data_IF_500339122149
#
_entry.id   IF_500339122149
#
_cell.length_a   1.000
_cell.length_b   1.000
_cell.length_c   1.000
_cell.angle_alpha   90.00
_cell.angle_beta   90.00
_cell.angle_gamma   90.00
#
_symmetry.space_group_name_H-M   'P 1'
#
loop_
_entity.id
_entity.type
_entity.pdbx_description
1 polymer ?
#
# COMPACT_ATOMS: atom_id res chain seq x y z
N UNK A 1 5.53 10.48 41.14
CA UNK A 1 6.13 11.44 39.93
C UNK A 1 5.15 10.59 38.76
N UNK A 2 5.11 10.71 37.55
CA UNK A 2 4.84 10.60 36.51
C UNK A 2 5.25 9.88 35.24
N UNK A 3 4.70 8.82 34.77
CA UNK A 3 5.36 7.76 33.50
C UNK A 3 4.68 8.76 32.14
N UNK A 4 5.95 9.59 31.58
CA UNK A 4 5.46 10.04 30.14
C UNK A 4 6.08 9.07 29.06
N UNK A 5 5.12 8.84 28.26
CA UNK A 5 5.02 7.85 26.88
C UNK A 5 4.96 8.74 25.62
N UNK A 6 5.74 9.02 25.26
CA UNK A 6 5.56 9.93 23.80
C UNK A 6 5.71 8.81 22.83
N UNK A 7 4.56 8.38 21.87
CA UNK A 7 4.13 7.54 21.10
C UNK A 7 3.89 8.45 19.67
N UNK A 8 5.22 8.21 18.85
CA UNK A 8 5.30 8.65 17.10
C UNK A 8 3.78 8.07 17.07
N UNK A 9 3.01 8.61 16.00
CA UNK A 9 1.94 8.61 15.58
C UNK A 9 1.97 9.46 14.06
N UNK A 10 1.88 8.72 12.99
CA UNK A 10 2.30 8.83 11.65
C UNK A 10 0.53 9.64 11.08
N UNK A 11 -0.29 9.58 11.75
CA UNK A 11 -1.81 9.76 11.22
C UNK A 11 -2.62 11.16 11.77
N UNK A 12 -3.15 12.00 11.59
CA UNK A 12 -3.72 13.34 12.27
C UNK A 12 -5.33 12.54 13.24
N UNK A 13 -5.29 10.98 12.94
CA UNK A 13 -6.49 10.72 14.05
C UNK A 13 -6.60 10.35 15.24
N UNK A 14 -7.72 10.09 15.76
CA UNK A 14 -7.31 10.52 17.29
C UNK A 14 -8.22 9.07 18.03
N UNK A 15 -8.21 8.03 17.41
CA UNK A 15 -9.22 6.67 17.67
C UNK A 15 -7.87 6.15 18.39
N UNK A 16 -6.54 6.01 18.56
CA UNK A 16 -5.38 5.11 18.85
C UNK A 16 -5.42 6.00 20.18
N UNK A 17 -5.52 7.22 20.33
CA UNK A 17 -5.10 7.86 21.41
C UNK A 17 -6.80 7.88 22.37
N UNK A 18 -7.58 8.08 21.53
CA UNK A 18 -9.79 7.45 22.01
C UNK A 18 -9.30 6.00 23.02
N UNK A 19 -8.59 4.99 22.39
CA UNK A 19 -8.40 4.03 22.94
C UNK A 19 -7.71 3.77 24.61
N UNK A 20 -6.16 4.45 24.08
CA UNK A 20 -5.78 4.59 25.27
C UNK A 20 -6.53 5.38 26.50
N UNK A 21 -7.25 6.50 26.35
CA UNK A 21 -7.93 6.79 27.06
C UNK A 21 -8.78 6.17 27.68
N UNK A 22 -9.72 5.35 27.12
CA UNK A 22 -10.58 4.63 27.55
C UNK A 22 -9.96 3.30 28.41
N UNK A 23 -8.75 2.89 28.01
CA UNK A 23 -7.73 1.87 28.98
C UNK A 23 -7.49 2.69 30.49
N UNK A 24 -6.95 3.97 30.23
CA UNK A 24 -6.85 4.76 31.53
C UNK A 24 -7.93 4.61 32.41
N UNK A 25 -9.09 5.05 31.61
CA UNK A 25 -10.38 5.16 32.49
C UNK A 25 -10.63 3.81 33.09
N UNK A 26 -10.96 3.11 32.30
CA UNK A 26 -10.84 1.49 32.87
C UNK A 26 -10.11 0.47 34.01
N UNK A 27 -8.75 1.60 33.93
CA UNK A 27 -7.76 0.56 34.75
C UNK A 27 -8.01 1.78 35.97
N UNK A 28 -8.71 2.83 36.36
CA UNK A 28 -9.11 3.61 37.15
C UNK A 28 -7.51 4.00 37.64
N UNK A 29 -6.78 4.36 36.90
CA UNK A 29 -5.53 4.99 37.04
C UNK A 29 -5.36 6.26 36.91
N UNK A 30 -4.86 7.23 37.20
CA UNK A 30 -4.90 8.90 37.49
C UNK A 30 -3.60 9.37 35.74
N UNK A 31 -4.50 9.90 35.24
CA UNK A 31 -3.45 9.67 33.80
C UNK A 31 -3.97 10.60 32.69
N UNK A 32 -3.12 11.20 31.79
CA UNK A 32 -3.72 12.09 30.49
C UNK A 32 -3.33 11.32 29.06
N UNK A 33 -4.12 11.87 28.58
CA UNK A 33 -4.10 11.69 27.12
C UNK A 33 -4.24 12.31 26.48
N UNK A 34 -3.01 13.15 25.40
CA UNK A 34 -3.23 14.36 24.49
C UNK A 34 -2.24 13.78 23.08
N UNK A 35 -3.11 14.69 22.07
CA UNK A 35 -2.69 14.72 21.02
C UNK A 35 -1.42 15.83 20.37
N UNK A 36 -0.16 15.57 19.91
CA UNK A 36 0.60 16.74 19.77
C UNK A 36 0.40 16.20 17.85
N UNK A 37 1.09 16.89 16.78
CA UNK A 37 1.00 17.15 15.76
C UNK A 37 1.66 15.80 15.14
N UNK A 38 2.80 14.89 15.62
CA UNK A 38 2.96 13.78 15.39
C UNK A 38 3.60 12.49 16.10
N UNK A 39 2.56 12.79 17.53
CA UNK A 39 2.92 11.94 18.45
C UNK A 39 1.54 11.78 19.49
N UNK A 40 1.12 11.30 20.45
CA UNK A 40 0.06 10.74 20.99
C UNK A 40 1.06 10.71 22.59
N UNK A 41 0.76 11.34 23.36
CA UNK A 41 1.55 11.72 24.47
C UNK A 41 0.40 11.14 25.80
N UNK A 42 1.08 9.73 26.27
CA UNK A 42 0.35 9.77 27.53
C UNK A 42 1.31 9.81 29.00
N UNK A 43 0.83 10.58 30.11
CA UNK A 43 0.99 10.34 31.31
C UNK A 43 -0.08 9.78 32.06
N UNK A 44 1.13 9.12 33.36
CA UNK A 44 0.33 7.66 34.16
C UNK A 44 0.89 8.67 35.49
N UNK A 45 0.11 8.75 36.56
CA UNK A 45 0.73 8.44 38.04
C UNK A 45 1.20 7.42 38.55
N UNK A 46 2.23 7.17 38.69
CA UNK A 46 2.99 6.19 39.37
C UNK A 46 3.16 6.17 40.63
N UNK A 47 2.48 6.41 41.65
CA UNK A 47 2.40 6.48 42.83
C UNK A 47 1.20 5.18 43.30
N UNK A 48 0.40 4.71 42.59
CA UNK A 48 -0.74 3.44 42.63
C UNK A 48 -0.37 2.29 41.44
N UNK A 49 1.04 1.36 42.61
CA UNK A 49 1.03 0.24 41.69
C UNK A 49 -0.03 -0.73 41.13
N UNK A 50 -0.95 -0.88 41.83
CA UNK A 50 -2.17 -1.50 41.65
C UNK A 50 -2.57 -1.39 40.40
N UNK A 51 -2.86 0.09 39.69
CA UNK A 51 -3.61 0.51 39.04
C UNK A 51 -2.65 0.89 37.43
N UNK A 52 -1.36 0.85 38.32
CA UNK A 52 -0.04 0.73 37.00
C UNK A 52 -0.36 -1.13 36.30
N UNK A 53 -0.59 -2.07 37.46
CA UNK A 53 -0.56 -3.24 36.89
C UNK A 53 -1.77 -3.79 36.02
N UNK A 54 -2.97 -2.83 36.73
CA UNK A 54 -3.96 -2.98 35.70
C UNK A 54 -4.06 -2.24 34.26
N UNK A 55 -3.42 -1.36 34.05
CA UNK A 55 -3.21 -0.53 33.23
C UNK A 55 -2.37 -1.63 32.07
N UNK A 56 -1.43 -1.98 32.67
CA UNK A 56 -0.56 -3.00 31.75
C UNK A 56 -1.29 -4.32 31.16
N UNK A 57 -1.94 -4.90 32.03
CA UNK A 57 -3.07 -6.24 32.09
C UNK A 57 -3.88 -5.36 30.73
N UNK A 58 -4.57 -4.30 30.96
CA UNK A 58 -5.88 -4.16 29.96
C UNK A 58 -5.17 -3.80 28.60
N UNK A 59 -3.48 -2.96 28.76
CA UNK A 59 -3.41 -2.23 27.51
C UNK A 59 -2.77 -3.60 26.15
N UNK A 60 -1.81 -4.80 27.12
CA UNK A 60 -1.64 -5.93 26.45
C UNK A 60 -2.77 -6.65 26.03
N UNK A 61 -4.40 -6.38 26.91
CA UNK A 61 -4.98 -7.67 26.30
C UNK A 61 -6.28 -6.83 24.80
N UNK A 62 -6.03 -5.12 25.27
CA UNK A 62 -7.03 -4.71 24.81
C UNK A 62 -6.97 -3.61 23.63
N UNK A 63 -5.75 -3.00 23.61
CA UNK A 63 -4.49 -2.00 23.25
C UNK A 63 -4.53 -3.11 21.83
N UNK A 64 -5.23 -2.06 20.58
CA UNK A 64 -5.16 -2.17 18.80
C UNK A 64 -3.63 -1.69 18.61
N UNK A 65 -2.95 -2.39 17.84
CA UNK A 65 -2.18 -2.11 16.82
C UNK A 65 -2.76 -0.98 16.09
N UNK A 66 -1.66 -0.16 15.14
CA UNK A 66 -2.22 0.80 14.52
C UNK A 66 -0.98 0.70 13.09
N UNK A 67 -1.37 0.46 12.27
CA UNK A 67 -0.43 0.60 10.85
C UNK A 67 0.06 2.11 10.77
N UNK A 68 0.03 3.36 11.52
CA UNK A 68 0.29 4.55 12.25
C UNK A 68 1.12 4.73 13.36
N UNK A 69 1.68 3.71 13.89
CA UNK A 69 2.28 3.59 15.38
C UNK A 69 3.73 3.57 14.76
N UNK A 70 4.47 4.42 15.25
CA UNK A 70 5.95 4.16 15.46
C UNK A 70 6.72 4.10 16.29
N UNK A 71 7.83 4.46 17.00
CA UNK A 71 8.29 4.26 17.81
C UNK A 71 8.00 5.06 19.53
N UNK A 72 8.07 4.21 20.57
CA UNK A 72 7.51 4.73 22.07
C UNK A 72 8.43 5.34 23.36
N UNK A 73 8.86 6.73 22.99
CA UNK A 73 9.41 7.14 24.05
C UNK A 73 9.40 7.48 25.64
N UNK A 74 9.93 6.44 26.83
CA UNK A 74 9.45 6.13 27.98
C UNK A 74 10.10 7.21 29.05
N UNK A 75 9.58 8.09 29.55
CA UNK A 75 10.56 9.20 30.33
C UNK A 75 10.25 8.99 31.83
N UNK A 76 10.49 9.36 33.12
CA UNK A 76 10.10 9.61 34.13
C UNK A 76 10.14 11.28 34.76
N UNK A 77 9.10 12.05 35.04
CA UNK A 77 9.01 13.41 35.08
C UNK A 77 8.41 13.70 35.87
N UNK A 78 8.28 15.11 36.61
CA UNK A 78 7.90 15.79 37.47
C UNK A 78 6.50 16.73 36.81
N UNK A 79 5.46 15.86 36.76
CA UNK A 79 4.23 16.35 36.22
C UNK A 79 2.75 16.55 36.90
N UNK A 80 1.89 17.60 36.92
CA UNK A 80 0.90 17.54 37.53
C UNK A 80 -0.09 16.47 36.58
N UNK A 81 -1.06 15.71 37.01
CA UNK A 81 -1.77 14.97 36.36
C UNK A 81 -2.79 15.50 36.59
N UNK A 82 -3.57 16.24 35.28
CA UNK A 82 -5.40 16.37 35.65
C UNK A 82 -5.76 15.46 34.69
N UNK A 83 -6.51 14.54 35.20
CA UNK A 83 -7.30 13.91 33.87
C UNK A 83 -7.99 14.60 33.22
N UNK A 84 -7.76 13.87 31.94
CA UNK A 84 -8.32 14.86 30.21
C UNK A 84 -9.57 13.81 30.20
N UNK A 85 -10.47 14.50 29.12
CA UNK A 85 -11.04 13.62 28.79
C UNK A 85 -10.79 14.07 27.27
N UNK A 86 -10.29 13.31 26.25
CA UNK A 86 -10.39 13.19 24.96
C UNK A 86 -11.38 12.89 24.16
N UNK A 87 -12.33 13.60 23.17
CA UNK A 87 -13.34 12.81 22.49
C UNK A 87 -12.76 12.79 21.37
N UNK A 88 -13.13 11.87 20.33
CA UNK A 88 -12.49 11.30 18.97
C UNK A 88 -14.14 11.60 18.11
N UNK A 89 -13.68 12.07 16.77
CA UNK A 89 -14.88 11.79 15.70
C UNK A 89 -14.88 10.55 15.10
N UNK A 90 -15.70 9.71 14.62
CA UNK A 90 -15.61 8.87 13.87
C UNK A 90 -14.79 8.28 13.09
N UNK A 91 -14.25 7.11 12.74
CA UNK A 91 -13.51 6.54 11.99
C UNK A 91 -13.58 5.34 10.97
N UNK A 92 -13.66 4.91 9.56
CA UNK A 92 -13.63 3.82 9.54
C UNK A 92 -12.88 2.76 9.84
N UNK A 93 -12.90 2.52 10.82
CA UNK A 93 -11.96 1.36 11.40
C UNK A 93 -12.51 -0.47 11.72
N UNK A 94 -12.15 -1.14 11.74
CA UNK A 94 -12.39 -2.17 12.27
C UNK A 94 -12.96 -2.18 13.85
N UNK A 95 -13.70 -3.40 14.44
CA UNK A 95 -14.26 -3.77 15.73
C UNK A 95 -12.41 -3.79 16.83
N UNK A 96 -12.39 -3.56 17.53
CA UNK A 96 -11.48 -3.37 18.75
C UNK A 96 -11.37 -4.45 19.17
N UNK A 97 -10.77 -5.04 19.65
CA UNK A 97 -10.18 -6.30 20.35
C UNK A 97 -11.16 -6.86 21.28
N UNK A 98 -11.63 -5.48 22.30
CA UNK A 98 -12.68 -6.00 23.11
C UNK A 98 -14.13 -6.22 22.28
N UNK A 99 -14.75 -5.33 21.97
CA UNK A 99 -15.75 -5.31 20.40
C UNK A 99 -15.69 -6.85 19.83
N UNK A 100 -14.81 -7.17 19.04
CA UNK A 100 -14.21 -8.59 18.80
C UNK A 100 -14.70 -9.61 20.04
N UNK A 101 -14.35 -9.81 21.00
CA UNK A 101 -14.09 -10.80 21.92
C UNK A 101 -15.81 -10.67 22.64
N UNK A 102 -16.36 -9.60 23.10
CA UNK A 102 -17.98 -9.69 22.62
C UNK A 102 -18.55 -10.28 21.54
N UNK A 103 -18.25 -9.95 20.20
CA UNK A 103 -18.94 -10.43 19.76
C UNK A 103 -19.01 -12.21 19.29
N UNK A 104 -18.05 -12.62 19.47
CA UNK A 104 -17.19 -14.02 19.39
C UNK A 104 -17.54 -15.38 20.38
N UNK A 105 -17.71 -14.20 21.49
CA UNK A 105 -17.56 -15.15 22.95
C UNK A 105 -19.54 -15.59 23.42
N UNK A 106 -19.29 -17.13 23.23
CA UNK A 106 -20.44 -17.02 23.80
C UNK A 106 -21.23 -16.94 25.17
N UNK A 107 -20.64 -16.51 26.18
CA UNK A 107 -20.85 -15.99 27.23
C UNK A 107 -21.32 -14.39 27.22
N UNK A 108 -21.05 -13.85 25.95
CA UNK A 108 -21.24 -12.29 25.80
C UNK A 108 -22.80 -12.74 26.01
N UNK A 109 -23.60 -10.94 26.38
CA UNK A 109 -24.64 -10.55 26.00
C UNK A 109 -24.71 -10.15 24.19
N UNK A 110 -23.71 -9.61 23.77
CA UNK A 110 -23.56 -9.43 22.88
C UNK A 110 -22.93 -10.77 21.41
N UNK A 111 -22.72 -11.47 21.98
CA UNK A 111 -22.83 -12.72 21.13
C UNK A 111 -23.29 -13.00 19.80
N UNK A 112 -22.86 -13.00 18.67
CA UNK A 112 -23.10 -12.81 17.19
C UNK A 112 -24.49 -11.47 17.16
N UNK A 113 -23.86 -10.27 17.64
CA UNK A 113 -24.88 -9.25 18.01
C UNK A 113 -24.28 -8.55 16.08
N UNK A 114 -25.45 -8.39 15.14
CA UNK A 114 -24.80 -7.45 13.91
C UNK A 114 -25.05 -6.28 14.05
N UNK A 115 -25.52 -5.58 15.15
CA UNK A 115 -25.60 -4.28 15.71
C UNK A 115 -24.52 -3.66 16.32
N UNK A 116 -23.79 -4.23 16.57
CA UNK A 116 -22.45 -3.77 17.68
C UNK A 116 -21.97 -2.98 16.97
N UNK A 117 -21.17 -1.95 17.78
CA UNK A 117 -20.61 -0.48 17.41
C UNK A 117 -19.32 -0.47 18.16
N UNK A 118 -18.27 0.13 17.53
CA UNK A 118 -17.18 0.37 18.13
C UNK A 118 -17.63 1.66 19.28
N UNK A 119 -17.62 1.75 20.61
CA UNK A 119 -17.68 2.98 21.39
C UNK A 119 -16.60 3.17 21.89
N UNK A 120 -15.35 2.47 21.44
CA UNK A 120 -14.28 2.22 23.19
C UNK A 120 -13.10 3.34 22.46
N UNK A 121 -13.02 4.10 21.73
CA UNK A 121 -12.26 5.01 21.12
C UNK A 121 -12.60 6.62 21.73
N UNK A 122 -13.54 6.70 22.57
CA UNK A 122 -14.13 7.75 22.87
C UNK A 122 -14.93 8.73 21.85
N UNK A 123 -15.29 7.76 21.06
CA UNK A 123 -16.68 8.58 19.81
C UNK A 123 -17.77 9.09 20.01
N UNK A 124 -17.76 10.38 19.65
CA UNK A 124 -18.90 10.82 19.61
C UNK A 124 -20.34 10.16 19.60
N UNK A 125 -20.71 9.74 18.27
CA UNK A 125 -21.54 8.64 18.03
C UNK A 125 -20.69 7.28 17.04
N UNK A 126 -21.26 5.90 17.83
CA UNK A 126 -20.88 4.94 17.04
C UNK A 126 -20.99 5.04 15.73
N UNK A 127 -20.40 5.06 14.80
CA UNK A 127 -20.53 4.61 13.26
C UNK A 127 -20.63 2.80 12.86
N UNK A 128 -21.68 2.87 11.99
CA UNK A 128 -22.18 1.70 11.32
C UNK A 128 -21.69 1.71 10.12
N UNK A 129 -20.65 0.69 9.90
CA UNK A 129 -19.89 0.24 8.63
C UNK A 129 -20.76 -0.41 8.10
N UNK A 130 -21.29 -0.34 6.63
CA UNK A 130 -22.12 -1.01 5.61
C UNK A 130 -21.39 -1.90 5.23
N UNK A 131 -21.22 -3.76 4.58
CA UNK A 131 -20.57 -4.25 4.30
C UNK A 131 -21.30 -5.00 2.97
N UNK A 132 -21.36 -4.12 1.76
CA UNK A 132 -21.58 -4.88 0.27
C UNK A 132 -21.59 -5.84 -0.19
N UNK A 133 -20.14 -6.42 0.26
CA UNK A 133 -19.41 -7.40 0.03
C UNK A 133 -19.88 -9.01 -0.09
N UNK A 134 -19.50 -9.87 -1.34
CA UNK A 134 -19.90 -11.37 -0.65
C UNK A 134 -19.27 -11.81 -1.06
N UNK A 135 -18.99 -12.65 0.05
CA UNK A 135 -18.34 -13.56 0.11
C UNK A 135 -18.07 -15.35 -0.64
N UNK A 136 -17.53 -15.81 -0.59
CA UNK A 136 -17.64 -16.77 -1.87
C UNK A 136 -16.05 -18.08 -1.49
N UNK A 137 -16.56 -19.23 -1.76
CA UNK A 137 -15.57 -20.36 -1.25
C UNK A 137 -14.73 -20.37 -2.84
N UNK A 138 -15.52 -19.46 -4.11
CA UNK A 138 -15.03 -20.16 -5.34
C UNK A 138 -14.00 -18.89 -6.01
N UNK A 139 -13.25 -18.73 -6.29
CA UNK A 139 -12.41 -17.56 -6.63
C UNK A 139 -12.37 -16.87 -8.08
N UNK A 140 -12.50 -16.01 -7.89
CA UNK A 140 -12.88 -15.17 -9.31
C UNK A 140 -11.35 -14.04 -9.90
N UNK A 141 -11.22 -13.90 -11.02
CA UNK A 141 -9.89 -13.29 -10.97
C UNK A 141 -10.26 -11.89 -10.48
N UNK A 142 -9.53 -11.52 -10.05
CA UNK A 142 -9.22 -9.71 -9.34
C UNK A 142 -9.71 -10.16 -7.86
N UNK A 143 -9.97 -11.30 -7.98
CA UNK A 143 -11.05 -11.51 -5.84
C UNK A 143 -9.74 -11.55 -5.09
N UNK A 144 -10.04 -10.96 -3.59
CA UNK A 144 -9.09 -10.52 -2.66
C UNK A 144 -9.92 -12.16 -1.40
N UNK A 145 -8.77 -12.00 -0.92
CA UNK A 145 -8.85 -13.39 -0.15
C UNK A 145 -9.21 -13.04 1.56
N UNK A 146 -10.08 -13.43 1.80
CA UNK A 146 -10.61 -13.12 3.39
C UNK A 146 -10.02 -13.76 4.42
N UNK A 147 -9.26 -13.61 5.36
CA UNK A 147 -8.48 -14.22 6.02
C UNK A 147 -9.60 -14.76 7.10
N UNK A 148 -10.27 -15.97 7.17
CA UNK A 148 -11.07 -16.56 8.19
C UNK A 148 -10.48 -17.38 9.48
N UNK A 149 -9.32 -17.46 9.42
CA UNK A 149 -8.43 -17.88 10.68
C UNK A 149 -7.04 -17.41 11.07
N UNK A 150 -6.53 -16.36 11.61
CA UNK A 150 -5.40 -15.87 12.12
C UNK A 150 -4.33 -16.56 12.08
N UNK A 151 -4.61 -18.24 12.93
CA UNK A 151 -3.38 -19.37 13.25
C UNK A 151 -2.86 -19.83 11.72
N UNK A 152 -4.05 -19.91 10.65
CA UNK A 152 -3.72 -20.18 9.07
C UNK A 152 -3.01 -19.82 8.55
N UNK A 153 -2.46 -18.79 8.69
CA UNK A 153 -1.54 -17.64 8.13
C UNK A 153 -0.51 -17.99 7.28
N UNK A 154 0.87 -18.49 8.29
CA UNK A 154 1.38 -19.21 7.93
C UNK A 154 1.40 -20.51 7.94
N UNK A 155 0.71 -21.27 7.34
CA UNK A 155 -0.32 -22.37 7.11
C UNK A 155 -0.07 -21.88 5.33
N UNK A 156 -1.18 -21.04 5.25
CA UNK A 156 -1.53 -20.78 3.48
C UNK A 156 -0.66 -19.48 2.24
N UNK A 157 0.26 -18.75 3.52
CA UNK A 157 0.93 -17.63 3.13
C UNK A 157 2.59 -17.77 3.25
N UNK A 158 3.37 -17.09 2.44
CA UNK A 158 5.25 -16.81 3.29
C UNK A 158 4.58 -14.86 3.47
N UNK A 159 5.06 -14.78 4.75
CA UNK A 159 4.58 -13.68 4.81
C UNK A 159 5.37 -12.94 5.90
N UNK A 160 6.44 -11.82 6.07
CA UNK A 160 7.36 -11.32 7.10
C UNK A 160 6.00 -10.77 8.38
N UNK A 161 6.82 -10.76 9.45
CA UNK A 161 6.58 -10.15 10.51
C UNK A 161 5.56 -8.86 10.35
N UNK A 162 6.14 -7.76 9.79
CA UNK A 162 5.69 -6.59 9.77
C UNK A 162 4.00 -6.40 8.37
N UNK A 163 4.21 -7.81 8.03
CA UNK A 163 3.18 -7.90 6.73
C UNK A 163 1.94 -8.49 8.01
N UNK A 164 2.34 -9.43 8.76
CA UNK A 164 1.57 -10.08 9.59
C UNK A 164 0.85 -8.57 10.78
N UNK A 165 1.91 -8.12 10.92
CA UNK A 165 1.07 -6.98 11.99
C UNK A 165 0.81 -5.71 11.73
N UNK A 166 0.50 -4.96 10.25
CA UNK A 166 -0.06 -4.75 8.94
C UNK A 166 -1.59 -4.96 9.24
N UNK A 167 -1.52 -6.74 8.66
CA UNK A 167 -2.66 -7.23 8.39
C UNK A 167 -3.50 -7.07 9.66
N UNK A 168 -2.98 -7.47 10.71
CA UNK A 168 -3.45 -7.75 12.35
C UNK A 168 -4.08 -6.53 12.56
N UNK A 169 -3.60 -5.36 12.04
CA UNK A 169 -3.85 -3.51 12.58
C UNK A 169 -5.78 -3.76 12.72
N UNK A 170 -5.99 -2.76 13.18
CA UNK A 170 -7.05 -1.77 13.36
C UNK A 170 -7.88 -1.23 12.49
N UNK A 171 -6.75 -1.20 11.35
CA UNK A 171 -7.28 -0.57 10.36
C UNK A 171 -7.55 -1.79 9.28
N UNK A 172 -6.85 -2.88 9.80
CA UNK A 172 -7.23 -4.02 8.34
C UNK A 172 -6.88 -3.58 6.90
N UNK A 173 -5.43 -2.77 6.79
CA UNK A 173 -5.49 -3.00 5.43
C UNK A 173 -5.02 -4.52 4.62
N UNK A 174 -5.70 -4.40 3.23
CA UNK A 174 -5.20 -5.30 2.20
C UNK A 174 -3.76 -5.25 1.83
N UNK A 175 -2.94 -6.69 1.74
CA UNK A 175 -1.86 -6.92 1.21
C UNK A 175 -1.64 -7.42 0.77
N UNK A 176 -0.65 -7.72 -0.48
CA UNK A 176 -0.08 -8.78 -1.29
C UNK A 176 0.72 -9.64 -0.48
N UNK A 177 0.17 -10.64 -0.72
CA UNK A 177 1.41 -12.14 -0.10
C UNK A 177 1.63 -13.10 -0.88
N UNK A 178 2.29 -13.68 -0.72
CA UNK A 178 3.08 -15.02 -1.66
C UNK A 178 2.25 -15.85 -0.77
N UNK A 179 1.49 -16.99 -2.11
CA UNK A 179 0.88 -18.16 -1.13
C UNK A 179 1.77 -19.28 -1.43
N UNK A 180 1.66 -19.85 -0.17
CA UNK A 180 2.29 -21.15 0.54
C UNK A 180 1.60 -22.45 -0.20
N UNK A 181 0.26 -22.22 0.28
CA UNK A 181 -0.76 -23.65 0.19
C UNK A 181 -0.46 -23.95 -1.49
N UNK A 182 -0.39 -25.20 -1.39
CA UNK A 182 -0.54 -25.77 -2.90
C UNK A 182 -2.16 -25.76 -3.87
N UNK A 183 -3.09 -25.91 -2.91
CA UNK A 183 -4.46 -26.34 -3.03
C UNK A 183 -4.91 -24.63 -3.41
N UNK A 184 -4.90 -23.65 -2.77
CA UNK A 184 -4.74 -22.27 -2.93
C UNK A 184 -4.21 -21.82 -4.19
N UNK A 185 -2.94 -22.06 -4.66
CA UNK A 185 -2.17 -21.95 -5.88
C UNK A 185 -2.92 -22.50 -6.98
N UNK A 186 -3.52 -23.93 -6.51
CA UNK A 186 -4.34 -24.73 -8.12
C UNK A 186 -5.06 -23.98 -8.35
N UNK A 187 -6.33 -23.64 -6.98
CA UNK A 187 -7.70 -23.06 -7.27
C UNK A 187 -7.31 -21.58 -7.93
N UNK A 188 -6.42 -20.30 -7.68
CA UNK A 188 -6.05 -18.89 -7.94
C UNK A 188 -5.18 -19.60 -9.46
N UNK A 189 -4.56 -20.43 -10.11
CA UNK A 189 -3.63 -20.22 -11.07
C UNK A 189 -2.20 -19.25 -10.51
N UNK A 190 -1.98 -18.78 -9.30
CA UNK A 190 -1.68 -17.87 -9.17
C UNK A 190 -0.24 -18.16 -8.00
N UNK A 191 0.72 -17.33 -7.71
CA UNK A 191 1.69 -17.44 -7.19
C UNK A 191 1.55 -16.06 -5.88
N UNK A 192 1.16 -15.11 -5.82
CA UNK A 192 0.27 -13.83 -4.84
C UNK A 192 -1.08 -13.87 -5.61
N UNK A 193 -1.47 -13.65 -3.86
CA UNK A 193 -2.86 -13.33 -3.59
C UNK A 193 -3.20 -11.73 -2.42
N UNK A 194 -4.05 -10.81 -3.01
CA UNK A 194 -4.21 -9.88 -1.99
C UNK A 194 -5.19 -10.61 -1.04
N UNK A 195 -4.87 -10.50 0.14
CA UNK A 195 -5.58 -11.14 1.66
C UNK A 195 -5.82 -9.61 2.19
N UNK A 196 -7.22 -9.59 3.15
CA UNK A 196 -7.72 -8.99 4.30
C UNK A 196 -7.98 -9.63 5.18
N UNK A 197 -8.19 -9.16 6.37
CA UNK A 197 -8.38 -9.76 7.46
C UNK A 197 -9.95 -8.93 7.80
N UNK A 198 -10.69 -9.81 8.46
CA UNK A 198 -12.34 -9.24 8.91
C UNK A 198 -12.22 -7.89 9.41
N UNK A 199 -12.87 -7.05 8.81
CA UNK A 199 -13.03 -5.29 8.82
C UNK A 199 -14.35 -5.11 9.32
N UNK A 200 -15.33 -5.84 9.36
CA UNK A 200 -16.81 -5.02 9.29
C UNK A 200 -16.89 -6.66 10.13
N UNK A 201 -18.90 -5.71 11.00
CA UNK A 201 -19.43 -6.79 11.48
C UNK A 201 -19.42 -8.28 10.78
N UNK A 202 -19.88 -7.98 9.50
CA UNK A 202 -20.46 -9.13 8.92
C UNK A 202 -19.21 -9.48 7.94
N UNK A 203 -18.35 -9.34 8.20
CA UNK A 203 -16.66 -10.22 7.27
C UNK A 203 -16.62 -10.86 8.81
N UNK A 204 -16.50 -10.34 9.77
CA UNK A 204 -16.24 -11.20 10.83
C UNK A 204 -17.02 -12.08 11.22
N UNK A 205 -18.69 -12.05 11.38
CA UNK A 205 -19.39 -12.60 11.62
C UNK A 205 -19.25 -13.76 10.16
N UNK A 206 -19.05 -13.69 8.82
CA UNK A 206 -18.85 -14.71 7.99
C UNK A 206 -17.66 -15.57 8.02
N UNK A 207 -16.61 -14.82 8.72
CA UNK A 207 -15.29 -15.62 9.25
C UNK A 207 -15.52 -16.57 9.93
N UNK A 208 -16.23 -16.59 10.94
CA UNK A 208 -16.87 -17.39 12.21
C UNK A 208 -17.52 -18.61 11.57
N UNK A 209 -18.78 -17.43 10.88
CA UNK A 209 -19.73 -19.42 10.24
C UNK A 209 -19.24 -20.25 9.44
N UNK A 210 -17.68 -19.66 8.53
CA UNK A 210 -16.91 -20.33 7.84
C UNK A 210 -15.72 -21.03 8.09
N UNK A 211 -15.61 -20.92 9.32
CA UNK A 211 -14.33 -21.34 10.31
C UNK A 211 -15.22 -22.68 11.24
N UNK A 212 -16.37 -22.62 11.26
CA UNK A 212 -17.23 -23.48 12.18
C UNK A 212 -17.60 -24.79 11.23
N UNK A 213 -17.73 -24.00 9.25
CA UNK A 213 -17.88 -25.01 8.76
C UNK A 213 -16.86 -25.63 8.16
N UNK A 214 -15.59 -25.24 8.44
CA UNK A 214 -13.93 -25.79 7.96
C UNK A 214 -13.60 -25.35 6.96
N UNK A 215 -14.47 -24.07 6.47
CA UNK A 215 -14.20 -23.31 4.84
C UNK A 215 -12.34 -22.37 6.08
N UNK A 216 -11.41 -23.01 5.29
CA UNK A 216 -10.01 -21.73 5.67
C UNK A 216 -10.17 -20.39 5.19
N UNK A 217 -10.71 -20.15 4.37
CA UNK A 217 -10.38 -19.11 3.42
C UNK A 217 -11.52 -18.78 2.49
N UNK A 218 -11.86 -17.25 2.51
CA UNK A 218 -12.74 -17.15 1.13
C UNK A 218 -12.79 -15.90 0.38
N UNK A 219 -13.29 -15.33 -0.62
CA UNK A 219 -13.03 -14.70 -1.80
C UNK A 219 -13.93 -13.85 -1.55
N UNK A 220 -13.71 -12.62 -2.49
CA UNK A 220 -15.03 -11.49 -2.51
C UNK A 220 -13.81 -10.75 -3.35
N UNK A 221 -14.73 -9.81 -4.40
CA UNK A 221 -14.77 -8.65 -4.82
C UNK A 221 -14.32 -7.29 -3.96
N UNK A 222 -13.23 -6.82 -3.58
CA UNK A 222 -13.13 -5.70 -2.46
C UNK A 222 -13.46 -4.08 -3.56
N UNK A 223 -15.07 -3.80 -2.58
CA UNK A 223 -15.09 -2.55 -3.36
C UNK A 223 -14.59 -1.50 -2.90
N UNK A 224 -14.01 -1.40 -1.65
CA UNK A 224 -13.27 -0.30 -0.59
C UNK A 224 -11.84 -1.09 -0.02
N UNK A 225 -10.79 -0.31 -0.29
CA UNK A 225 -9.72 -0.75 -0.10
C UNK A 225 -8.87 0.37 1.04
N UNK A 226 -8.48 -0.02 1.99
CA UNK A 226 -7.19 0.47 2.21
C UNK A 226 -5.76 -0.20 1.54
N UNK A 227 -5.23 -0.19 0.55
CA UNK A 227 -4.25 -1.15 0.52
C UNK A 227 -2.85 -0.55 0.82
N UNK A 228 -2.19 -1.22 1.17
CA UNK A 228 -0.98 -1.59 1.86
C UNK A 228 0.40 -2.11 1.78
N UNK A 229 1.69 -1.67 1.07
CA UNK A 229 2.99 -2.86 1.45
C UNK A 229 3.57 -2.30 2.14
N UNK A 230 4.29 -3.66 2.58
CA UNK A 230 5.66 -3.45 3.52
C UNK A 230 6.85 -3.59 2.71
N UNK A 231 7.45 -2.64 3.13
CA UNK A 231 9.25 -2.84 2.65
C UNK A 231 10.27 -2.39 3.82
N UNK A 232 11.22 -3.11 4.06
CA UNK A 232 12.29 -2.69 5.29
C UNK A 232 11.51 -2.53 6.43
N UNK A 233 10.81 -3.00 6.93
CA UNK A 233 9.92 -2.02 8.33
C UNK A 233 9.28 -0.81 8.00
N UNK A 234 8.74 -0.49 6.86
CA UNK A 234 8.35 0.90 6.74
C UNK A 234 7.27 0.21 5.76
N UNK A 235 5.67 0.49 5.84
CA UNK A 235 4.47 0.49 5.48
C UNK A 235 4.06 1.92 4.74
N UNK A 236 3.93 1.69 3.58
CA UNK A 236 3.47 2.30 2.56
C UNK A 236 1.70 2.02 2.17
N UNK A 237 1.33 3.54 1.82
CA UNK A 237 -0.10 2.94 2.17
C UNK A 237 -0.14 3.52 0.52
N UNK A 238 -0.98 2.68 -0.39
CA UNK A 238 -0.50 2.92 -1.78
C UNK A 238 -2.10 3.45 -2.28
N UNK A 239 -2.91 2.95 -1.45
CA UNK A 239 -4.66 3.40 -2.04
C UNK A 239 -5.26 3.93 -0.35
N UNK A 240 -6.13 4.49 0.15
CA UNK A 240 -6.97 4.82 0.85
C UNK A 240 -8.39 5.03 0.75
N UNK A 241 -9.47 4.36 -0.29
CA UNK A 241 -10.82 5.00 -0.67
C UNK A 241 -11.55 5.07 0.79
N UNK A 242 -11.16 4.25 1.96
CA UNK A 242 -11.92 4.16 3.45
C UNK A 242 -11.92 6.09 4.33
N UNK A 243 -10.89 6.73 3.91
CA UNK A 243 -10.45 7.43 4.06
C UNK A 243 -9.92 7.46 5.88
N UNK A 244 -8.98 6.52 6.04
CA UNK A 244 -8.26 6.16 7.01
C UNK A 244 -6.99 7.00 7.55
N UNK A 245 -6.29 6.90 6.04
CA UNK A 245 -4.83 8.05 6.28
C UNK A 245 -5.60 9.47 6.17
N UNK A 246 -4.19 10.38 6.65
CA UNK A 246 -4.22 11.74 6.13
C UNK A 246 -5.20 11.95 4.76
N UNK A 247 -6.17 13.11 5.40
CA UNK A 247 -6.84 14.15 4.11
C UNK A 247 -5.77 14.92 3.38
N UNK A 248 -5.37 14.91 2.31
CA UNK A 248 -5.06 15.56 1.35
C UNK A 248 -5.33 17.65 1.85
N UNK A 249 -4.78 17.93 2.04
CA UNK A 249 -5.36 19.85 1.91
C UNK A 249 -5.25 19.97 0.52
N UNK A 250 -6.33 21.26 0.20
CA UNK A 250 -6.41 21.66 -1.08
C UNK A 250 -4.66 22.73 -1.35
N UNK A 251 -3.83 22.69 -2.05
CA UNK A 251 -2.26 22.99 -2.46
C UNK A 251 -2.47 23.61 -3.88
N UNK A 252 -3.39 22.42 -4.52
CA UNK A 252 -3.03 22.59 -6.15
C UNK A 252 -4.29 21.94 -6.82
N UNK A 253 -4.58 22.27 -8.31
CA UNK A 253 -6.41 22.09 -9.02
C UNK A 253 -5.99 20.43 -9.03
N UNK A 254 -4.15 20.54 -9.93
CA UNK A 254 -4.03 19.42 -9.90
C UNK A 254 -3.68 18.38 -9.13
N UNK A 255 -4.43 16.96 -8.74
CA UNK A 255 -4.13 15.83 -8.28
C UNK A 255 -2.44 15.86 -7.70
N UNK A 256 -2.28 15.76 -8.55
CA UNK A 256 -0.75 14.78 -8.84
C UNK A 256 0.50 16.03 -7.81
N UNK A 257 0.35 17.25 -8.56
CA UNK A 257 0.76 18.46 -7.76
C UNK A 257 0.80 18.49 -6.26
N UNK A 258 -0.32 18.51 -5.73
CA UNK A 258 -1.33 18.68 -4.64
C UNK A 258 -1.20 17.43 -4.05
N UNK A 259 -0.94 16.14 -4.16
CA UNK A 259 -0.30 15.06 -3.18
C UNK A 259 1.10 15.27 -3.89
N UNK A 260 1.91 16.12 -4.03
CA UNK A 260 3.53 15.70 -3.93
C UNK A 260 3.59 17.15 -2.74
N UNK A 261 2.24 18.33 -2.97
CA UNK A 261 2.52 19.38 -1.73
C UNK A 261 2.65 18.93 -0.92
N UNK A 262 1.90 17.77 -0.82
CA UNK A 262 1.17 17.54 0.74
C UNK A 262 1.95 16.73 1.55
N UNK A 263 2.86 15.74 0.50
CA UNK A 263 3.88 14.79 0.95
C UNK A 263 5.08 15.48 1.39
N UNK A 264 5.30 16.56 0.49
CA UNK A 264 6.36 17.49 0.71
C UNK A 264 6.16 18.58 2.10
N UNK A 265 4.95 19.01 2.31
CA UNK A 265 4.53 19.49 3.62
C UNK A 265 4.95 18.66 4.96
N UNK A 266 4.69 16.66 4.59
CA UNK A 266 4.67 16.25 5.91
C UNK A 266 6.14 16.17 6.10
N UNK A 267 7.14 15.73 4.80
CA UNK A 267 8.55 15.98 5.11
C UNK A 267 9.37 17.10 5.54
N UNK A 268 8.76 18.15 5.83
CA UNK A 268 9.14 19.37 6.21
C UNK A 268 10.00 20.24 4.95
N UNK A 269 9.78 19.54 3.88
CA UNK A 269 10.63 19.91 2.74
C UNK A 269 10.22 21.37 2.09
N UNK A 270 10.91 22.20 2.20
CA UNK A 270 10.81 23.92 1.16
C UNK A 270 10.96 23.55 -0.12
N UNK A 271 11.59 22.76 -0.78
CA UNK A 271 12.05 21.99 -2.02
C UNK A 271 11.98 21.04 -2.25
N UNK A 272 11.44 20.34 -3.09
CA UNK A 272 11.81 18.55 -3.04
C UNK A 272 11.97 18.27 -5.15
N UNK A 273 12.22 17.20 -5.26
CA UNK A 273 11.98 16.73 -6.29
C UNK A 273 11.05 15.22 -6.71
N UNK A 274 10.24 14.91 -7.36
CA UNK A 274 9.10 14.19 -7.36
C UNK A 274 9.48 12.95 -8.27
N UNK A 275 9.37 11.73 -7.93
CA UNK A 275 8.90 10.76 -9.15
C UNK A 275 7.63 10.16 -8.31
N UNK A 276 6.68 10.52 -9.53
CA UNK A 276 5.41 9.78 -9.73
C UNK A 276 5.33 8.67 -10.50
N UNK A 277 5.11 7.14 -9.93
CA UNK A 277 5.17 5.86 -10.39
C UNK A 277 3.90 5.28 -10.89
N UNK A 278 2.95 5.99 -11.36
CA UNK A 278 1.46 5.75 -11.22
C UNK A 278 0.72 4.86 -12.86
N UNK A 279 0.65 3.68 -12.21
CA UNK A 279 -0.32 3.01 -13.59
C UNK A 279 -1.22 4.03 -13.99
N UNK A 280 -2.31 4.48 -13.36
CA UNK A 280 -3.46 5.22 -13.98
C UNK A 280 -3.23 6.52 -14.29
N UNK A 281 -2.37 7.49 -13.40
CA UNK A 281 -2.08 8.57 -13.84
C UNK A 281 -0.64 9.01 -14.67
N UNK A 282 0.07 8.15 -14.81
CA UNK A 282 1.23 7.86 -15.80
C UNK A 282 2.42 7.94 -14.70
N UNK A 283 3.63 8.08 -15.69
CA UNK A 283 4.90 8.14 -15.03
C UNK A 283 5.65 9.70 -15.15
N UNK A 284 5.86 10.59 -14.19
CA UNK A 284 5.90 12.04 -14.59
C UNK A 284 6.88 12.39 -13.15
N UNK A 285 7.75 13.50 -13.56
CA UNK A 285 9.07 14.15 -13.08
C UNK A 285 8.27 15.43 -12.11
N UNK A 286 8.62 15.53 -10.86
CA UNK A 286 8.36 17.57 -10.58
C UNK A 286 9.09 18.11 -10.02
N UNK A 287 9.21 19.25 -9.98
CA UNK A 287 10.08 20.00 -9.32
C UNK A 287 8.92 21.25 -8.60
N UNK A 288 9.30 20.89 -7.02
CA UNK A 288 8.40 22.33 -6.64
C UNK A 288 9.90 22.75 -6.20
N UNK A 289 10.26 24.54 -6.34
CA UNK A 289 11.24 25.62 -5.64
C UNK A 289 10.33 26.44 -5.09
N UNK A 290 10.99 27.64 -4.59
CA UNK A 290 10.34 28.73 -3.74
C UNK A 290 9.46 29.44 -4.69
N UNK A 291 9.65 29.39 -5.99
CA UNK A 291 8.83 29.83 -6.87
C UNK A 291 7.90 29.23 -7.71
N UNK A 292 7.77 28.34 -7.94
CA UNK A 292 6.18 27.33 -8.49
C UNK A 292 6.53 25.69 -8.33
N UNK A 293 5.57 25.04 -8.53
CA UNK A 293 5.86 23.57 -8.90
C UNK A 293 5.63 23.21 -10.21
N UNK A 294 6.15 22.73 -10.64
CA UNK A 294 5.90 22.09 -11.99
C UNK A 294 6.01 20.70 -12.55
N UNK A 295 5.86 20.19 -13.79
CA UNK A 295 6.41 18.75 -13.99
C UNK A 295 7.60 19.50 -14.87
N UNK A 296 8.81 18.55 -15.00
CA UNK A 296 9.77 18.64 -15.64
C UNK A 296 10.05 17.76 -16.93
N UNK A 297 9.21 16.23 -15.92
CA UNK A 297 9.02 15.36 -17.17
C UNK A 297 7.71 14.67 -17.41
N UNK A 298 6.86 14.11 -17.93
CA UNK A 298 5.66 13.57 -18.18
C UNK A 298 5.95 12.68 -19.48
N UNK A 299 5.55 11.49 -19.18
CA UNK A 299 5.72 10.46 -19.72
C UNK A 299 4.00 10.77 -20.58
N UNK A 300 4.13 10.56 -21.96
CA UNK A 300 3.24 10.61 -22.75
C UNK A 300 2.09 10.01 -23.03
N UNK A 301 0.96 9.94 -22.98
CA UNK A 301 -0.45 8.66 -22.97
C UNK A 301 0.40 7.94 -23.53
N UNK A 302 0.31 6.75 -23.17
CA UNK A 302 0.59 5.07 -23.98
C UNK A 302 -0.31 4.73 -24.98
N UNK A 303 -0.56 4.68 -25.62
CA UNK A 303 -1.50 4.04 -26.71
C UNK A 303 -0.93 2.67 -28.29
N UNK A 304 -1.31 1.45 -27.36
CA UNK A 304 -0.73 0.35 -28.59
C UNK A 304 -0.72 0.80 -30.33
N UNK A 305 -2.07 1.10 -30.30
CA UNK A 305 -1.94 1.50 -31.82
C UNK A 305 -1.26 2.67 -32.42
N UNK A 306 -0.77 3.91 -31.62
CA UNK A 306 0.01 4.54 -31.95
C UNK A 306 1.57 4.52 -31.69
N UNK A 307 1.67 3.76 -30.85
CA UNK A 307 3.26 2.92 -30.76
C UNK A 307 3.83 2.48 -31.90
N UNK A 308 2.98 1.27 -32.56
CA UNK A 308 3.31 0.30 -33.97
C UNK A 308 3.09 1.22 -34.53
N UNK A 309 1.79 2.08 -35.37
CA UNK A 309 2.83 3.11 -36.32
C UNK A 309 3.54 3.85 -36.28
N UNK A 310 3.89 4.54 -34.84
CA UNK A 310 5.51 5.12 -34.91
C UNK A 310 6.89 4.01 -35.19
N UNK A 311 6.78 2.77 -35.06
CA UNK A 311 7.46 1.76 -34.95
C UNK A 311 7.46 1.69 -36.64
N UNK A 312 6.35 1.19 -37.03
CA UNK A 312 6.20 1.17 -38.38
C UNK A 312 7.31 1.81 -39.12
N UNK A 313 7.21 3.10 -38.75
CA UNK A 313 7.94 4.39 -39.44
C UNK A 313 9.42 4.14 -39.47
N UNK A 314 9.86 3.81 -38.13
CA UNK A 314 11.32 3.43 -38.05
C UNK A 314 11.78 2.04 -38.75
N UNK A 315 12.72 2.26 -39.84
CA UNK A 315 13.23 1.46 -40.25
C UNK A 315 13.62 -0.11 -39.52
N UNK A 316 14.11 0.11 -38.48
CA UNK A 316 15.05 -0.71 -37.52
C UNK A 316 13.55 -1.43 -37.01
N UNK A 317 12.69 -0.54 -36.18
CA UNK A 317 11.76 -1.44 -35.83
C UNK A 317 10.71 -1.80 -36.31
N UNK A 318 10.60 -1.54 -37.83
CA UNK A 318 9.43 -2.08 -38.89
C UNK A 318 9.98 -3.32 -39.00
N UNK A 319 11.72 -3.33 -39.32
CA UNK A 319 12.00 -5.02 -39.52
C UNK A 319 12.27 -5.81 -38.34
N UNK A 320 12.22 -5.63 -37.21
CA UNK A 320 12.15 -5.93 -35.58
C UNK A 320 10.22 -6.53 -36.03
N UNK A 321 9.41 -5.36 -36.13
CA UNK A 321 7.62 -6.00 -35.68
C UNK A 321 7.45 -7.46 -37.04
N UNK A 322 7.98 -7.06 -38.16
CA UNK A 322 8.15 -8.11 -39.35
C UNK A 322 8.77 -9.70 -38.64
N UNK A 323 9.68 -9.65 -38.32
CA UNK A 323 10.28 -10.85 -37.27
C UNK A 323 9.91 -10.96 -36.33
N UNK A 324 8.80 -10.09 -35.25
CA UNK A 324 8.23 -10.66 -34.60
C UNK A 324 7.01 -10.96 -35.04
N UNK A 325 6.34 -10.70 -35.96
CA UNK A 325 4.81 -11.74 -36.39
C UNK A 325 5.09 -12.70 -36.80
N UNK A 326 6.17 -12.96 -37.66
CA UNK A 326 6.75 -14.43 -37.92
C UNK A 326 6.61 -15.60 -36.99
N UNK A 327 7.37 -14.96 -35.54
CA UNK A 327 7.30 -16.23 -34.40
C UNK A 327 6.11 -15.80 -33.61
N UNK A 328 5.34 -14.62 -33.73
CA UNK A 328 4.38 -14.40 -32.16
C UNK A 328 3.34 -14.13 -33.21
N UNK A 329 2.88 -14.72 -33.86
CA UNK A 329 1.61 -13.91 -34.89
C UNK A 329 0.27 -13.63 -34.55
N UNK A 330 0.07 -14.59 -33.28
CA UNK A 330 -1.11 -14.24 -32.03
C UNK A 330 -0.98 -13.29 -31.31
N UNK A 331 0.13 -12.86 -31.15
CA UNK A 331 0.48 -11.55 -30.44
C UNK A 331 -0.35 -10.21 -31.19
N UNK A 332 0.48 -10.30 -32.29
CA UNK A 332 0.17 -9.39 -33.28
C UNK A 332 -1.40 -9.17 -33.46
N UNK A 333 -1.79 -10.16 -33.92
CA UNK A 333 -3.26 -10.31 -34.14
C UNK A 333 -3.98 -9.68 -32.92
N UNK A 334 -3.46 -9.67 -31.53
CA UNK A 334 -4.57 -9.36 -30.59
C UNK A 334 -3.36 -7.63 -30.73
N UNK A 335 -2.59 -7.59 -30.60
CA UNK A 335 -2.23 -5.71 -30.76
C UNK A 335 -3.58 -5.25 -31.68
N UNK A 336 -3.64 -6.06 -33.06
CA UNK A 336 -4.59 -4.70 -34.33
C UNK A 336 -5.93 -4.78 -33.48
N UNK A 337 -5.96 -5.89 -32.89
CA UNK A 337 -7.79 -6.00 -31.87
C UNK A 337 -8.45 -5.10 -31.31
N UNK A 338 -6.73 -4.45 -30.16
CA UNK A 338 -7.09 -3.90 -29.29
C UNK A 338 -5.73 -2.52 -29.25
N UNK A 339 -6.04 -1.39 -30.09
CA UNK A 339 -5.10 -0.56 -30.20
C UNK A 339 -5.05 0.11 -28.80
N UNK A 340 -6.12 0.50 -28.35
CA UNK A 340 -6.61 1.17 -27.12
C UNK A 340 -5.00 0.43 -25.94
N UNK A 341 -4.81 -0.74 -26.14
CA UNK A 341 -3.77 -1.51 -25.17
C UNK A 341 -3.18 -0.24 -24.55
N UNK A 342 -3.37 -0.32 -22.56
CA UNK A 342 -2.25 0.62 -22.13
C UNK A 342 -1.01 0.07 -22.58
N UNK A 343 -0.19 0.14 -21.93
CA UNK A 343 1.56 -0.32 -21.73
C UNK A 343 1.56 -1.72 -20.82
N UNK A 344 1.00 -2.08 -19.42
CA UNK A 344 1.10 -3.32 -19.11
C UNK A 344 0.28 -4.04 -19.77
N UNK A 345 -1.00 -3.69 -20.23
CA UNK A 345 -1.96 -4.35 -21.03
C UNK A 345 -0.59 -5.25 -22.50
N UNK A 346 -0.54 -3.87 -23.27
CA UNK A 346 0.66 -4.70 -24.43
C UNK A 346 1.84 -5.39 -23.33
N UNK A 347 2.46 -5.29 -22.63
CA UNK A 347 3.28 -6.01 -21.52
C UNK A 347 3.00 -7.11 -21.34
N UNK A 348 1.88 -7.30 -21.17
CA UNK A 348 1.02 -9.09 -21.05
C UNK A 348 0.91 -9.71 -21.42
N UNK A 349 0.42 -9.10 -22.97
CA UNK A 349 0.26 -9.78 -24.28
C UNK A 349 1.61 -10.22 -24.80
N UNK A 350 2.49 -9.44 -25.06
CA UNK A 350 3.87 -9.40 -24.94
C UNK A 350 4.76 -11.14 -24.15
N UNK A 351 4.40 -10.91 -22.87
CA UNK A 351 4.55 -11.67 -21.80
C UNK A 351 3.53 -13.22 -22.26
N UNK A 352 3.05 -13.34 -22.84
CA UNK A 352 1.96 -14.32 -22.52
C UNK A 352 1.26 -14.28 -21.24
N UNK A 353 0.82 -13.98 -20.80
CA UNK A 353 0.44 -13.53 -19.86
C UNK A 353 -0.93 -14.13 -19.50
N UNK A 354 -2.22 -14.56 -18.81
CA UNK A 354 -3.26 -14.66 -18.71
C UNK A 354 -4.18 -13.47 -18.63
N UNK A 355 -3.96 -12.77 -17.47
CA UNK A 355 -4.88 -11.20 -17.32
C UNK A 355 -4.26 -9.98 -17.80
N UNK A 356 -4.45 -9.05 -18.03
CA UNK A 356 -4.14 -7.88 -19.13
C UNK A 356 -3.94 -6.72 -17.76
N UNK A 357 -2.73 -6.23 -17.18
CA UNK A 357 -2.86 -5.31 -16.01
C UNK A 357 -1.63 -5.74 -15.53
N UNK A 358 -1.50 -4.41 -15.12
CA UNK A 358 -0.03 -4.46 -14.52
C UNK A 358 0.10 -5.27 -13.05
N UNK A 359 -0.97 -5.83 -12.09
CA UNK A 359 -0.79 -6.56 -11.08
C UNK A 359 -0.35 -8.20 -12.05
N UNK A 360 -0.56 -8.90 -13.25
CA UNK A 360 -0.37 -9.70 -13.58
C UNK A 360 1.29 -9.62 -14.40
N UNK A 361 1.67 -8.28 -14.58
CA UNK A 361 2.99 -8.04 -15.42
C UNK A 361 4.02 -8.44 -13.87
N UNK A 362 3.47 -6.84 -13.13
CA UNK A 362 4.23 -7.36 -11.55
C UNK A 362 4.83 -8.52 -10.88
N UNK A 363 3.30 -9.58 -10.65
CA UNK A 363 3.42 -10.85 -10.49
C UNK A 363 4.27 -11.87 -10.96
N UNK A 364 4.49 -11.82 -12.22
CA UNK A 364 5.16 -12.43 -13.17
C UNK A 364 7.04 -11.88 -12.93
N UNK A 365 6.96 -10.71 -12.90
CA UNK A 365 8.38 -10.19 -12.18
C UNK A 365 8.63 -11.20 -10.84
N UNK A 366 8.04 -11.53 -9.87
CA UNK A 366 8.68 -11.47 -8.65
C UNK A 366 9.28 -12.88 -8.88
N UNK A 367 8.72 -13.97 -9.68
CA UNK A 367 9.10 -15.23 -9.98
C UNK A 367 10.71 -15.41 -10.08
N UNK A 368 11.30 -14.16 -10.39
CA UNK A 368 12.96 -13.95 -10.76
C UNK A 368 13.71 -13.85 -9.40
N UNK A 369 14.38 -14.50 -9.23
CA UNK A 369 15.32 -14.89 -7.77
C UNK A 369 16.73 -14.70 -8.52
N UNK A 370 16.84 -13.92 -9.80
CA UNK A 370 18.21 -13.64 -9.94
C UNK A 370 19.18 -12.12 -9.26
N UNK A 371 20.70 -11.67 -9.86
CA UNK A 371 20.79 -10.84 -9.50
C UNK A 371 21.02 -9.88 -10.83
N UNK A 372 19.95 -9.21 -11.16
CA UNK A 372 20.41 -8.30 -12.35
C UNK A 372 19.60 -8.50 -13.65
N UNK A 373 18.75 -7.39 -14.11
CA UNK A 373 18.20 -7.61 -15.03
C UNK A 373 18.71 -7.31 -16.73
N UNK A 374 17.98 -7.57 -17.41
CA UNK A 374 18.49 -7.29 -18.85
C UNK A 374 18.09 -5.77 -19.20
N UNK A 375 19.30 -4.98 -20.41
CA UNK A 375 19.28 -3.64 -20.89
C UNK A 375 18.20 -3.39 -21.42
N UNK A 376 17.28 -2.79 -20.75
CA UNK A 376 16.14 -2.09 -21.48
C UNK A 376 16.15 -0.87 -21.62
N UNK A 377 16.21 -0.30 -22.82
CA UNK A 377 16.29 1.32 -23.35
C UNK A 377 15.22 2.11 -23.09
N UNK A 378 15.55 3.04 -21.94
CA UNK A 378 14.48 4.08 -21.46
C UNK A 378 14.78 5.25 -21.39
N UNK A 379 15.17 5.70 -23.24
CA UNK A 379 14.86 7.28 -23.34
C UNK A 379 14.28 7.86 -23.70
N UNK A 380 14.78 9.23 -23.52
CA UNK A 380 13.71 10.47 -23.54
C UNK A 380 14.00 10.75 -25.07
N UNK A 381 12.69 11.67 -25.57
CA UNK A 381 13.13 12.23 -26.79
C UNK A 381 12.86 13.47 -26.42
N UNK A 382 12.61 14.53 -27.70
CA UNK A 382 12.06 15.99 -27.50
C UNK A 382 10.48 16.23 -26.77
N UNK A 383 9.59 14.96 -27.34
CA UNK A 383 8.26 14.44 -27.31
C UNK A 383 8.29 13.44 -25.76
N UNK A 384 8.75 13.44 -25.29
CA UNK A 384 8.82 12.81 -23.66
C UNK A 384 9.64 11.16 -24.03
N UNK A 385 8.78 10.24 -23.14
CA UNK A 385 9.41 9.17 -23.05
C UNK A 385 9.32 8.03 -24.80
N UNK A 386 10.38 7.78 -24.70
CA UNK A 386 10.25 6.84 -26.12
C UNK A 386 10.44 5.18 -26.00
N UNK A 387 8.88 5.18 -26.22
CA UNK A 387 8.06 4.01 -26.05
C UNK A 387 8.53 2.63 -27.35
N UNK A 388 8.96 3.38 -28.06
CA UNK A 388 9.23 2.85 -29.56
C UNK A 388 10.62 2.17 -29.25
N UNK A 389 11.38 2.67 -28.88
CA UNK A 389 12.97 1.90 -28.03
C UNK A 389 12.52 0.93 -26.97
N UNK A 390 11.69 1.60 -25.82
CA UNK A 390 11.22 0.46 -24.74
C UNK A 390 10.76 -0.63 -25.10
N UNK A 391 9.69 -0.87 -25.78
CA UNK A 391 8.75 -1.57 -26.31
C UNK A 391 9.68 -2.24 -27.49
N UNK A 392 10.69 -1.98 -28.33
CA UNK A 392 11.18 -2.89 -28.96
C UNK A 392 12.68 -3.33 -28.37
N UNK A 393 12.89 -3.31 -27.55
CA UNK A 393 13.95 -3.77 -26.45
C UNK A 393 13.22 -5.10 -26.14
N UNK A 394 12.25 -5.05 -25.51
CA UNK A 394 11.40 -5.98 -24.78
C UNK A 394 11.10 -6.75 -25.89
N UNK A 395 10.79 -6.78 -27.28
CA UNK A 395 10.33 -7.45 -28.20
C UNK A 395 11.17 -7.85 -28.63
N UNK A 396 12.26 -7.64 -28.73
CA UNK A 396 13.87 -8.05 -29.22
C UNK A 396 14.17 -8.81 -28.56
N UNK A 397 13.93 -9.12 -27.05
CA UNK A 397 14.77 -9.81 -25.70
C UNK A 397 13.02 -11.12 -26.02
N UNK A 398 12.32 -10.73 -26.11
CA UNK A 398 11.35 -11.99 -26.57
C UNK A 398 11.48 -13.02 -27.68
N UNK A 399 12.19 -12.26 -28.94
CA UNK A 399 12.67 -12.82 -29.70
C UNK A 399 13.50 -14.02 -30.01
N UNK A 400 14.58 -13.18 -29.08
CA UNK A 400 15.56 -14.36 -28.56
C UNK A 400 15.24 -15.38 -27.33
N UNK A 401 14.17 -15.91 -27.47
CA UNK A 401 13.85 -16.90 -26.21
C UNK A 401 13.99 -16.49 -24.92
N UNK A 402 14.06 -15.24 -24.54
CA UNK A 402 13.84 -14.74 -23.17
C UNK A 402 13.05 -15.26 -22.14
N UNK A 403 13.13 -16.03 -21.34
CA UNK A 403 11.41 -16.40 -19.97
C UNK A 403 11.22 -14.64 -19.76
N UNK A 404 9.74 -15.36 -19.63
CA UNK A 404 8.37 -13.70 -19.16
C UNK A 404 9.02 -13.07 -17.71
N UNK A 405 9.21 -13.99 -16.88
CA UNK A 405 9.52 -13.23 -15.63
C UNK A 405 10.87 -12.60 -15.26
N UNK A 406 11.77 -13.72 -16.25
CA UNK A 406 12.96 -12.60 -16.80
C UNK A 406 12.69 -11.17 -17.12
N UNK A 407 12.08 -11.11 -18.38
CA UNK A 407 11.67 -10.07 -19.21
C UNK A 407 10.85 -8.91 -18.44
N UNK A 408 9.82 -9.56 -17.38
CA UNK A 408 9.28 -8.79 -16.77
C UNK A 408 10.11 -8.16 -15.55
N UNK A 409 10.62 -8.70 -14.59
CA UNK A 409 11.63 -8.73 -13.63
C UNK A 409 12.24 -7.03 -14.20
N UNK A 410 13.08 -7.63 -15.66
CA UNK A 410 13.82 -6.71 -16.16
C UNK A 410 13.01 -5.34 -16.88
N UNK A 411 12.26 -5.50 -16.95
CA UNK A 411 10.94 -4.22 -17.22
C UNK A 411 11.08 -3.35 -15.81
N UNK A 412 10.67 -4.01 -14.99
CA UNK A 412 10.44 -3.24 -13.58
C UNK A 412 11.88 -2.71 -12.75
N UNK A 413 13.17 -3.16 -13.62
CA UNK A 413 14.28 -2.51 -12.87
C UNK A 413 14.65 -1.56 -13.80
N UNK A 414 14.51 -1.68 -15.20
CA UNK A 414 14.75 -0.76 -16.32
C UNK A 414 14.03 0.23 -15.71
N UNK A 415 12.64 0.67 -15.47
CA UNK A 415 12.04 1.92 -15.41
C UNK A 415 12.81 2.54 -13.40
N UNK A 416 13.04 1.24 -12.64
CA UNK A 416 13.36 1.79 -11.34
C UNK A 416 14.87 2.75 -11.89
N UNK A 417 15.72 1.85 -12.77
CA UNK A 417 17.22 2.85 -12.61
C UNK A 417 16.82 4.14 -13.59
N UNK A 418 15.89 3.71 -14.48
CA UNK A 418 15.68 5.11 -15.45
C UNK A 418 14.96 6.55 -14.34
N UNK A 419 14.02 6.09 -13.25
CA UNK A 419 13.41 7.29 -12.56
C UNK A 419 14.93 7.42 -11.75
N UNK A 420 15.92 6.61 -11.10
CA UNK A 420 16.91 7.13 -10.60
C UNK A 420 18.05 7.91 -11.70
N UNK A 421 18.30 7.73 -12.77
CA UNK A 421 19.10 8.40 -13.27
C UNK A 421 18.31 9.73 -13.58
N UNK A 422 16.50 9.87 -13.78
CA UNK A 422 16.29 11.23 -14.01
C UNK A 422 16.12 12.14 -12.75
N UNK A 423 15.77 11.64 -11.26
CA UNK A 423 16.38 12.30 -9.91
C UNK A 423 17.55 12.80 -9.98
N UNK A 424 18.68 12.53 -10.30
CA UNK A 424 19.78 12.71 -9.75
C UNK A 424 20.35 13.55 -11.19
N UNK A 425 19.69 13.74 -12.57
CA UNK A 425 19.62 14.68 -13.30
C UNK A 425 19.28 16.24 -12.88
N UNK A 426 18.14 15.72 -12.45
CA UNK A 426 16.80 17.04 -11.77
C UNK A 426 17.78 17.60 -10.56
N UNK A 427 17.97 16.52 -9.59
CA UNK A 427 19.31 17.08 -8.77
C UNK A 427 20.65 17.90 -9.00
N UNK A 428 21.02 17.77 -10.13
CA UNK A 428 22.13 18.62 -10.36
C UNK A 428 21.66 19.74 -11.09
N UNK A 429 20.56 20.03 -12.16
CA UNK A 429 20.03 20.72 -12.89
C UNK A 429 19.18 21.99 -11.62
N UNK A 430 18.88 22.00 -10.66
CA UNK A 430 17.99 22.31 -9.74
C UNK A 430 18.89 22.64 -8.34
N UNK A 431 19.36 21.91 -8.12
CA UNK A 431 20.49 22.07 -6.71
C UNK A 431 19.47 22.07 -5.54
N UNK A 432 18.63 20.63 -5.73
CA UNK A 432 17.45 20.32 -4.75
C UNK A 432 18.06 18.73 -4.71
N UNK A 433 18.23 18.18 -3.38
CA UNK A 433 18.60 17.47 -2.38
C UNK A 433 17.95 16.57 -1.69
N UNK A 434 16.29 17.01 -1.83
CA UNK A 434 15.22 16.37 -1.11
C UNK A 434 14.60 15.56 -2.42
N UNK A 435 13.76 14.28 -2.04
CA UNK A 435 13.40 13.56 -2.81
C UNK A 435 12.15 12.95 -2.58
N UNK A 436 11.02 13.07 -2.92
CA UNK A 436 9.44 12.50 -2.67
C UNK A 436 9.30 11.54 -3.76
N UNK A 437 8.92 10.31 -3.26
CA UNK A 437 8.72 9.21 -4.05
C UNK A 437 6.62 8.78 -4.19
N UNK A 438 5.55 8.63 -5.17
CA UNK A 438 4.57 8.69 -4.97
C UNK A 438 4.07 7.73 -6.73
N UNK A 439 3.15 7.55 -6.26
CA UNK A 439 3.05 6.24 -7.08
C UNK A 439 2.34 4.80 -7.10
N UNK A 440 1.41 4.37 -7.15
CA UNK A 440 1.03 3.27 -7.22
C UNK A 440 1.96 1.54 -7.49
N UNK A 441 2.92 1.99 -8.17
CA UNK A 441 4.07 0.94 -9.23
C UNK A 441 4.54 0.71 -7.43
N UNK A 442 4.87 1.34 -6.74
CA UNK A 442 5.66 1.02 -5.49
C UNK A 442 5.08 -0.33 -5.07
N UNK A 443 4.36 -0.43 -4.93
CA UNK A 443 3.74 -2.15 -4.59
C UNK A 443 4.64 -3.58 -5.40
N UNK A 444 4.93 -3.20 -6.46
CA UNK A 444 5.98 -3.78 -6.80
C UNK A 444 7.41 -3.91 -6.39
N UNK A 445 7.79 -5.19 -5.59
CA UNK A 445 8.71 -4.84 -4.53
C UNK A 445 10.03 -4.83 -4.99
N UNK A 446 10.31 -5.36 -7.00
CA UNK A 446 11.02 -5.59 -7.34
C UNK A 446 11.40 -3.57 -8.10
N UNK A 447 10.89 -2.52 -8.21
CA UNK A 447 10.98 -1.79 -8.75
C UNK A 447 11.25 -0.80 -7.20
N UNK A 448 10.48 -1.05 -6.24
CA UNK A 448 10.71 -0.36 -4.94
C UNK A 448 11.50 -0.99 -4.37
N UNK A 449 12.24 -1.73 -4.06
CA UNK A 449 13.47 -2.71 -3.45
C UNK A 449 14.93 -1.65 -4.13
N UNK A 450 14.34 -1.57 -5.74
CA UNK A 450 15.99 -1.19 -6.76
C UNK A 450 15.58 -0.02 -6.40
N UNK A 451 14.75 0.85 -6.47
CA UNK A 451 15.00 2.74 -5.52
C UNK A 451 15.77 2.75 -4.55
N UNK A 452 15.00 1.82 -3.72
CA UNK A 452 15.40 2.42 -1.80
C UNK A 452 16.98 1.71 -1.83
N UNK A 453 17.42 0.28 -2.52
CA UNK A 453 18.73 0.32 -2.56
C UNK A 453 19.73 1.13 -2.96
N UNK A 454 19.71 1.30 -4.43
CA UNK A 454 20.38 2.26 -5.22
C UNK A 454 20.25 3.84 -5.18
N UNK A 455 19.56 3.85 -4.55
CA UNK A 455 18.98 5.57 -4.16
C UNK A 455 18.89 5.82 -2.74
N UNK A 456 19.49 5.02 -2.03
CA UNK A 456 19.58 4.98 -0.08
C UNK A 456 19.83 6.04 0.07
N UNK A 457 21.47 6.62 -0.27
CA UNK A 457 22.43 7.58 0.04
C UNK A 457 21.11 9.56 -0.03
N UNK A 458 20.48 9.19 -1.09
CA UNK A 458 19.94 10.38 -1.39
C UNK A 458 18.49 10.11 -0.23
N UNK A 459 18.11 9.15 0.72
CA UNK A 459 17.31 8.94 1.60
C UNK A 459 15.70 9.72 1.08
N UNK A 460 15.03 8.80 -0.36
CA UNK A 460 14.02 9.15 -0.65
C UNK A 460 13.17 9.26 0.16
N UNK A 461 12.11 10.32 0.48
CA UNK A 461 11.10 10.43 1.23
C UNK A 461 9.66 9.68 0.53
N UNK A 462 9.19 8.32 1.61
CA UNK A 462 7.52 8.16 0.92
C UNK A 462 6.89 7.99 2.62
N UNK A 463 5.71 8.91 2.30
CA UNK A 463 4.70 9.40 3.11
C UNK A 463 4.39 8.04 3.48
N UNK A 464 4.03 8.59 5.44
CA UNK A 464 3.68 7.76 6.15
C UNK A 464 2.54 7.71 7.07
N UNK A 465 1.74 9.22 6.33
CA UNK A 465 0.57 9.53 7.02
C UNK A 465 -0.50 9.32 5.79
N UNK A 466 0.17 9.76 4.26
CA UNK A 466 -0.70 9.92 3.24
C UNK A 466 -0.97 8.57 2.46
N UNK A 467 -2.16 8.45 1.45
CA UNK A 467 -1.62 7.63 0.54
C UNK A 467 -1.17 7.78 -0.93
N UNK A 468 -0.31 7.23 -0.98
CA UNK A 468 0.97 7.54 -2.48
C UNK A 468 -0.08 7.84 -3.41
N UNK A 469 -0.69 7.02 -3.69
CA UNK A 469 -2.01 6.79 -4.95
C UNK A 469 -3.41 7.16 -4.47
N UNK A 470 -4.44 7.29 -6.20
CA UNK A 470 -5.90 7.59 -5.89
C UNK A 470 -6.93 6.31 -5.44
#
# INVERSE_FOLDING_TARGET
MAIKQTIKYNSNSEYFAGFLQDIVKKSEIAGKVSRAEDSVILLLDDSDISAIERFSNNTQKFMPHSIFMGNIDTINEDADITNSSLESKNYNISLCPKCLDKLTNPSSSSYLDDSITCNHYSNKQPLKVEDNNVYSPHYSEGDTLLVVDSSKLNNLFIMTEDEIKALLSIEKPTIKVTIKDAGLKKITSKNYIKIKSPNTVKATMTALNAKDGEVEYLFFEETDTLRVTTLQGNILIIKDSLNISNSLEDLDEDRVINRFLNISKEAGFSEAICANLSVKNGISFLVSNKQETKYTLKFGEFRLGSILELMKLDEKKQKLLVNFEKKYSNIIEEFENNPEYNLFETLSCIFELKGRDFENVSDKSLEFHGNGGLKIDTFFKEDGFDYVSFLGSIMSFKLAGTDEHYLAYSTFEALADMAISTLNQLKTKYKIDNFVMMGDMFENSVLHSRIVSKFSLANPYFSKGFAIDD
#
